data_IF_140622925959
#
_entry.id   IF_140622925959
#
_cell.length_a   1.000
_cell.length_b   1.000
_cell.length_c   1.000
_cell.angle_alpha   90.00
_cell.angle_beta   90.00
_cell.angle_gamma   90.00
#
_symmetry.space_group_name_H-M   'P 1'
#
loop_
_entity.id
_entity.type
_entity.pdbx_description
1 polymer ?
#
# COMPACT_ATOMS: atom_id res chain seq x y z
N UNK A 1 -13.11 0.59 -1.02
CA UNK A 1 -14.45 0.57 -0.12
C UNK A 1 -13.89 1.55 1.26
N UNK A 2 -14.47 2.66 1.08
CA UNK A 2 -14.28 3.26 2.60
C UNK A 2 -14.84 3.41 3.85
N UNK A 3 -15.45 2.62 4.68
CA UNK A 3 -16.20 2.84 6.10
C UNK A 3 -15.94 3.75 7.16
N UNK A 4 -16.61 3.95 7.93
CA UNK A 4 -16.23 5.13 9.21
C UNK A 4 -17.15 4.24 9.85
N UNK A 5 -16.50 3.53 10.93
CA UNK A 5 -16.98 2.90 12.13
C UNK A 5 -17.20 3.63 13.60
N UNK A 6 -18.71 4.04 14.65
CA UNK A 6 -18.46 4.81 15.05
C UNK A 6 -17.74 5.73 15.70
N UNK A 7 -18.46 6.52 13.97
CA UNK A 7 -17.29 7.97 13.73
C UNK A 7 -16.03 8.02 14.30
N UNK A 8 -15.44 7.27 14.76
CA UNK A 8 -13.29 7.15 14.64
C UNK A 8 -12.93 6.07 14.15
N UNK A 9 -13.29 5.34 13.37
CA UNK A 9 -12.41 4.31 12.89
C UNK A 9 -12.42 4.37 11.44
N UNK A 10 -12.09 4.38 10.44
CA UNK A 10 -11.92 3.98 9.13
C UNK A 10 -11.36 2.72 8.82
N UNK A 11 -11.41 1.86 7.67
CA UNK A 11 -11.16 1.25 6.76
C UNK A 11 -10.88 1.61 5.18
N UNK A 12 -10.03 1.63 4.67
CA UNK A 12 -10.04 1.88 3.25
C UNK A 12 -9.19 0.67 2.51
N UNK A 13 -9.98 0.00 1.49
CA UNK A 13 -9.33 -0.92 1.22
C UNK A 13 -9.13 -0.52 -0.67
N UNK A 14 -7.77 -0.54 -1.51
CA UNK A 14 -7.94 -0.78 -2.78
C UNK A 14 -6.98 -1.83 -3.04
N UNK A 15 -6.87 -2.28 -4.54
CA UNK A 15 -6.82 -2.99 -5.34
C UNK A 15 -6.09 -2.43 -7.09
N UNK A 16 -4.98 -2.37 -6.75
CA UNK A 16 -4.16 -2.43 -8.18
C UNK A 16 -3.88 -2.99 -9.16
N UNK A 17 -4.13 -3.16 -10.42
CA UNK A 17 -3.35 -4.34 -11.43
C UNK A 17 -2.42 -2.97 -12.51
N UNK A 18 -1.06 -3.58 -12.43
CA UNK A 18 -0.09 -2.87 -13.64
C UNK A 18 -0.31 -4.40 -14.81
N UNK A 19 -0.70 -4.02 -16.19
CA UNK A 19 -0.61 -5.40 -16.77
C UNK A 19 0.53 -5.12 -18.11
N UNK A 20 0.77 -5.50 -18.79
CA UNK A 20 1.35 -5.00 -20.10
C UNK A 20 1.93 -6.31 -20.97
N UNK A 21 2.54 -5.93 -22.35
CA UNK A 21 3.15 -7.12 -22.92
C UNK A 21 4.41 -7.44 -22.89
N UNK A 22 4.59 -8.60 -22.63
CA UNK A 22 6.25 -9.00 -22.32
C UNK A 22 6.97 -8.82 -23.42
N UNK A 23 7.96 -7.94 -22.88
CA UNK A 23 9.10 -7.56 -23.84
C UNK A 23 10.30 -7.70 -23.02
N UNK A 24 11.30 -8.55 -23.55
CA UNK A 24 12.38 -9.24 -22.93
C UNK A 24 13.72 -8.32 -23.06
N UNK A 25 13.51 -7.58 -23.70
CA UNK A 25 14.64 -6.42 -23.67
C UNK A 25 13.99 -5.05 -23.22
N UNK A 26 13.39 -4.51 -23.05
CA UNK A 26 12.98 -3.49 -22.09
C UNK A 26 12.93 -3.91 -20.50
N UNK A 27 12.32 -5.09 -20.56
CA UNK A 27 12.26 -5.42 -18.93
C UNK A 27 12.81 -6.85 -18.88
N UNK A 28 14.60 -6.46 -19.56
CA UNK A 28 15.67 -8.02 -18.68
C UNK A 28 15.41 -7.56 -17.26
N UNK A 29 15.91 -9.25 -17.35
CA UNK A 29 16.42 -9.70 -15.73
C UNK A 29 17.16 -8.65 -15.22
N UNK A 30 17.12 -8.44 -14.12
CA UNK A 30 18.15 -7.35 -13.74
C UNK A 30 17.46 -7.20 -12.08
N UNK A 31 18.49 -7.06 -10.79
CA UNK A 31 18.13 -7.28 -9.57
C UNK A 31 17.33 -5.62 -8.91
N UNK A 32 16.44 -6.11 -8.46
CA UNK A 32 15.40 -5.38 -7.78
C UNK A 32 14.17 -4.64 -9.34
N UNK A 33 14.95 -4.06 -9.71
CA UNK A 33 13.65 -3.41 -11.13
C UNK A 33 13.76 -4.50 -12.30
N UNK A 34 14.30 -5.51 -12.55
CA UNK A 34 14.20 -6.42 -13.65
C UNK A 34 12.97 -7.49 -13.52
N UNK A 35 12.40 -8.22 -14.88
CA UNK A 35 11.48 -9.08 -14.91
C UNK A 35 12.26 -10.84 -15.32
N UNK A 36 12.18 -11.67 -14.69
CA UNK A 36 11.99 -13.01 -15.32
C UNK A 36 11.75 -13.78 -16.43
N UNK A 37 10.51 -12.95 -16.46
CA UNK A 37 9.84 -13.04 -17.53
C UNK A 37 9.41 -12.58 -18.36
N UNK A 38 10.10 -10.96 -18.46
CA UNK A 38 9.84 -10.12 -19.20
C UNK A 38 8.54 -8.93 -19.31
N UNK A 39 7.61 -9.45 -18.11
CA UNK A 39 6.71 -8.76 -18.05
C UNK A 39 6.45 -7.49 -16.82
N UNK A 40 6.12 -6.45 -17.08
CA UNK A 40 5.49 -5.79 -16.61
C UNK A 40 4.46 -5.86 -14.85
N UNK A 41 4.28 -6.63 -15.12
CA UNK A 41 2.65 -7.13 -14.43
C UNK A 41 2.82 -7.03 -12.94
N UNK A 42 1.68 -6.22 -12.73
CA UNK A 42 2.01 -6.04 -11.04
C UNK A 42 0.57 -6.14 -10.06
N UNK A 43 0.35 -6.73 -9.20
CA UNK A 43 -0.99 -6.49 -8.71
C UNK A 43 -0.54 -6.49 -7.40
N UNK A 44 -1.43 -5.36 -6.64
CA UNK A 44 -0.96 -5.13 -4.83
C UNK A 44 -2.71 -4.23 -4.61
N UNK A 45 -2.31 -5.14 -3.08
CA UNK A 45 -3.39 -4.65 -2.23
C UNK A 45 -2.81 -4.11 -1.15
N UNK A 46 -3.61 -2.77 -0.96
CA UNK A 46 -3.83 -1.77 0.02
C UNK A 46 -4.76 -1.85 0.84
N UNK A 47 -4.19 -2.09 2.46
CA UNK A 47 -5.15 -1.57 3.57
C UNK A 47 -5.29 -0.85 4.08
N UNK A 48 -5.89 0.51 4.45
CA UNK A 48 -5.35 1.38 5.32
C UNK A 48 -6.34 1.51 6.26
N UNK A 49 -6.04 1.59 8.19
CA UNK A 49 -6.98 1.57 8.85
C UNK A 49 -6.43 2.90 9.36
N UNK A 50 -7.91 3.44 10.00
CA UNK A 50 -7.97 5.10 10.36
C UNK A 50 -8.83 5.07 12.01
N UNK A 51 -7.95 6.08 12.52
CA UNK A 51 -8.14 6.31 13.60
C UNK A 51 -8.28 8.30 14.22
N UNK A 52 -9.62 8.25 14.58
CA UNK A 52 -9.95 9.68 15.23
C UNK A 52 -10.57 10.36 15.97
N UNK A 53 -9.40 10.15 16.94
CA UNK A 53 -10.01 10.39 18.59
C UNK A 53 -10.82 11.42 18.81
N UNK A 54 -10.72 12.35 18.11
CA UNK A 54 -11.51 13.74 18.49
C UNK A 54 -12.17 14.29 17.58
N UNK A 55 -13.29 12.83 16.49
CA UNK A 55 -14.50 12.96 15.75
C UNK A 55 -15.53 13.87 16.42
N UNK A 56 -15.82 13.58 17.84
CA UNK A 56 -16.57 13.95 18.63
C UNK A 56 -16.74 14.91 19.30
N UNK A 57 -15.71 15.53 19.27
CA UNK A 57 -14.92 16.72 19.80
C UNK A 57 -13.68 16.37 20.77
N UNK A 58 -13.18 17.88 20.34
CA UNK A 58 -11.66 18.10 21.00
C UNK A 58 -11.48 17.75 22.67
N UNK A 59 -10.09 17.72 22.91
CA UNK A 59 -10.10 17.88 24.23
C UNK A 59 -11.08 19.43 24.84
N UNK A 60 -11.21 19.32 26.62
CA UNK A 60 -11.69 21.02 27.22
C UNK A 60 -10.67 22.03 26.99
N UNK A 61 -9.37 21.36 26.91
CA UNK A 61 -8.21 22.76 26.51
C UNK A 61 -8.34 23.15 25.31
N UNK A 62 -8.54 22.36 24.10
CA UNK A 62 -8.34 22.52 23.22
C UNK A 62 -9.41 22.19 22.45
N UNK A 63 -10.31 22.91 22.36
CA UNK A 63 -11.66 21.90 21.18
C UNK A 63 -11.66 22.06 19.94
N UNK A 64 -10.95 22.70 19.48
CA UNK A 64 -10.88 22.87 17.66
C UNK A 64 -9.92 21.75 17.87
N UNK A 65 -8.96 20.47 18.59
CA UNK A 65 -8.18 19.84 17.65
C UNK A 65 -8.42 18.78 17.43
N UNK A 66 -8.01 18.51 15.50
CA UNK A 66 -8.38 17.38 15.53
C UNK A 66 -7.03 16.84 14.62
N UNK A 67 -7.21 15.27 14.66
CA UNK A 67 -6.23 14.17 14.49
C UNK A 67 -6.88 12.86 13.79
N UNK A 68 -5.78 12.22 13.16
CA UNK A 68 -6.14 11.07 12.45
C UNK A 68 -4.63 10.62 12.56
N UNK A 69 -5.03 8.86 13.68
CA UNK A 69 -4.16 8.13 13.28
C UNK A 69 -4.62 7.25 12.18
N UNK A 70 -2.97 7.01 11.32
CA UNK A 70 -3.35 5.37 10.29
C UNK A 70 -2.05 4.84 10.04
N UNK A 71 -2.63 3.33 9.74
CA UNK A 71 -1.58 2.53 9.45
C UNK A 71 -1.91 2.08 7.89
N UNK A 72 -1.25 2.13 7.00
CA UNK A 72 -1.24 1.54 5.61
C UNK A 72 -0.40 0.13 5.01
N UNK A 73 -0.90 -0.84 5.01
CA UNK A 73 -0.02 -1.93 4.92
C UNK A 73 -0.54 -1.96 2.72
N UNK A 74 0.78 -2.03 2.05
CA UNK A 74 0.76 -2.79 0.57
C UNK A 74 1.45 -4.04 0.64
N UNK A 75 0.56 -4.82 -0.18
CA UNK A 75 1.13 -6.50 -0.05
C UNK A 75 1.00 -6.67 -1.99
N UNK A 76 2.22 -7.24 -2.27
CA UNK A 76 2.49 -7.68 -3.70
C UNK A 76 2.61 -9.18 -3.89
N UNK A 77 1.51 -9.53 -4.31
CA UNK A 77 0.94 -10.74 -4.75
C UNK A 77 1.92 -11.42 -6.11
N UNK A 78 2.24 -10.14 -6.88
CA UNK A 78 2.41 -10.60 -8.37
C UNK A 78 3.62 -9.03 -8.34
N UNK A 79 4.55 -8.96 -8.75
CA UNK A 79 5.57 -7.98 -8.93
C UNK A 79 6.64 -8.37 -10.41
N UNK A 80 6.59 -7.61 -11.10
CA UNK A 80 7.06 -7.65 -12.48
C UNK A 80 7.04 -8.78 -13.50
N UNK A 81 5.95 -9.26 -12.98
CA UNK A 81 5.38 -10.73 -13.71
C UNK A 81 5.51 -12.11 -13.03
N UNK A 82 5.61 -12.00 -12.05
CA UNK A 82 5.73 -13.12 -10.97
C UNK A 82 6.10 -12.68 -9.67
N UNK A 83 5.49 -14.17 -8.73
CA UNK A 83 5.45 -13.88 -7.24
C UNK A 83 6.64 -14.34 -6.59
N UNK A 84 7.44 -15.13 -7.01
CA UNK A 84 8.17 -15.29 -7.09
C UNK A 84 10.02 -15.21 -7.86
N UNK A 85 10.69 -15.17 -7.44
CA UNK A 85 11.76 -14.55 -7.80
C UNK A 85 11.87 -13.84 -9.56
N UNK A 86 10.87 -12.91 -8.93
CA UNK A 86 10.46 -11.99 -10.15
C UNK A 86 11.39 -11.34 -11.05
N UNK A 87 12.46 -10.84 -10.18
CA UNK A 87 13.97 -10.13 -10.84
C UNK A 87 15.15 -11.00 -11.91
N UNK A 88 15.08 -12.79 -11.44
CA UNK A 88 16.20 -13.70 -11.92
C UNK A 88 16.99 -13.79 -10.97
N UNK A 89 17.46 -12.95 -9.49
CA UNK A 89 18.27 -12.83 -9.14
C UNK A 89 17.53 -13.59 -7.20
N UNK A 90 17.01 -13.85 -7.32
CA UNK A 90 15.94 -14.85 -5.91
C UNK A 90 15.25 -13.74 -4.93
N UNK A 91 14.83 -12.68 -5.85
CA UNK A 91 14.23 -11.62 -5.05
C UNK A 91 12.26 -12.20 -5.10
N UNK A 92 11.23 -11.99 -4.36
CA UNK A 92 10.51 -12.80 -4.59
C UNK A 92 9.42 -10.97 -4.31
N UNK A 93 8.35 -11.30 -4.83
CA UNK A 93 7.08 -10.19 -5.26
C UNK A 93 6.66 -9.51 -3.67
N UNK A 94 7.14 -9.92 -2.21
CA UNK A 94 6.47 -9.79 -1.22
C UNK A 94 7.69 -9.00 -0.81
N UNK A 95 9.15 -9.33 -1.46
CA UNK A 95 9.87 -8.31 -0.89
C UNK A 95 10.11 -6.94 -1.35
N UNK A 96 8.98 -6.66 -2.10
CA UNK A 96 8.38 -5.23 -2.22
C UNK A 96 7.09 -4.68 -1.40
N UNK A 97 6.99 -5.47 -0.24
CA UNK A 97 5.61 -5.42 0.93
C UNK A 97 5.73 -3.63 1.32
N UNK A 98 4.99 -2.56 1.73
CA UNK A 98 5.45 -1.59 2.54
C UNK A 98 4.29 -1.48 3.42
N UNK A 99 4.46 -1.00 4.69
CA UNK A 99 4.30 -1.06 5.69
C UNK A 99 4.40 0.63 5.93
N UNK A 100 3.41 1.47 6.00
CA UNK A 100 3.38 2.60 6.47
C UNK A 100 2.37 3.38 7.59
N UNK A 101 3.02 4.17 8.76
CA UNK A 101 2.00 4.65 9.77
C UNK A 101 2.22 6.24 9.87
N UNK A 102 1.23 6.68 10.23
CA UNK A 102 1.38 8.27 10.45
C UNK A 102 0.12 9.34 11.42
N UNK A 103 0.51 10.12 11.73
CA UNK A 103 -0.14 11.14 12.91
C UNK A 103 -0.63 12.62 11.79
N UNK A 104 -1.70 12.42 11.33
CA UNK A 104 -2.19 13.99 10.76
C UNK A 104 -3.02 14.85 12.40
N UNK A 105 -2.55 16.22 12.64
CA UNK A 105 -2.91 17.36 13.43
C UNK A 105 -3.33 17.89 12.98
N UNK A 106 -4.49 19.02 13.47
CA UNK A 106 -5.10 20.21 13.04
C UNK A 106 -5.26 20.98 14.07
N UNK A 107 -4.95 22.41 14.51
CA UNK A 107 -5.16 22.81 15.44
C UNK A 107 -5.16 24.07 15.51
#
# INVERSE_FOLDING_TARGET
MSELLFQKYGITESFRTVYGNSDPLLYAPSPIGGSANGKPDTNSWTTELDYYPFNNGGPKWLPWLNAKLFVTDTFYPTFNGLANNYDGFGRSAGANDTLFAGLWVAF
#
